data_IF_681454430635
#
_entry.id   IF_681454430635
#
_cell.length_a   1.000
_cell.length_b   1.000
_cell.length_c   1.000
_cell.angle_alpha   90.00
_cell.angle_beta   90.00
_cell.angle_gamma   90.00
#
_symmetry.space_group_name_H-M   'P 1'
#
loop_
_entity.id
_entity.type
_entity.pdbx_description
1 polymer ?
#
# COMPACT_ATOMS: atom_id res chain seq x y z
N UNK A 1 -20.48 2.27 -10.98
CA UNK A 1 -19.57 1.97 -10.13
C UNK A 1 -18.40 1.15 -11.32
N UNK A 2 -18.90 -0.09 -11.11
CA UNK A 2 -18.11 -1.55 -11.50
C UNK A 2 -17.31 -0.94 -12.69
N UNK A 3 -18.48 -1.03 -13.62
CA UNK A 3 -18.23 -0.21 -15.51
C UNK A 3 -16.78 0.72 -15.50
N UNK A 4 -17.12 1.89 -14.50
CA UNK A 4 -16.34 2.88 -14.36
C UNK A 4 -14.55 2.51 -13.94
N UNK A 5 -14.98 1.59 -12.81
CA UNK A 5 -13.08 1.04 -11.86
C UNK A 5 -12.75 0.18 -13.33
N UNK A 6 -13.53 -0.69 -13.88
CA UNK A 6 -13.16 -1.53 -15.30
C UNK A 6 -12.33 -0.72 -16.55
N UNK A 7 -13.24 0.16 -16.75
CA UNK A 7 -12.88 1.24 -17.52
C UNK A 7 -11.17 2.53 -17.14
N UNK A 8 -11.26 2.41 -15.93
CA UNK A 8 -9.97 2.50 -15.29
C UNK A 8 -8.87 1.54 -15.00
N UNK A 9 -9.10 0.40 -15.18
CA UNK A 9 -8.01 -0.86 -14.97
C UNK A 9 -7.59 -0.70 -16.53
N UNK A 10 -8.53 -0.54 -17.69
CA UNK A 10 -7.93 -1.29 -18.69
C UNK A 10 -7.41 0.09 -19.72
N UNK A 11 -7.70 1.27 -19.04
CA UNK A 11 -7.18 2.77 -20.16
C UNK A 11 -6.53 3.80 -18.49
N UNK A 12 -6.37 3.06 -17.35
CA UNK A 12 -5.32 4.06 -17.22
C UNK A 12 -5.94 5.26 -16.33
N UNK A 13 -5.45 5.80 -15.19
CA UNK A 13 -6.06 7.23 -15.29
C UNK A 13 -5.86 8.59 -15.71
N UNK A 14 -7.31 8.83 -16.08
CA UNK A 14 -7.55 9.78 -17.37
C UNK A 14 -6.06 11.43 -16.93
N UNK A 15 -5.73 11.97 -17.92
CA UNK A 15 -4.59 12.67 -17.70
C UNK A 15 -3.58 12.23 -17.12
N UNK A 16 -3.31 10.84 -16.73
CA UNK A 16 -1.92 10.47 -15.60
C UNK A 16 -1.26 9.46 -16.56
N UNK A 17 -1.85 8.82 -17.76
CA UNK A 17 -1.64 7.53 -18.52
C UNK A 17 0.15 8.31 -19.95
N UNK A 18 -0.36 8.95 -20.33
CA UNK A 18 0.25 9.78 -21.18
C UNK A 18 0.98 11.27 -20.59
N UNK A 19 1.23 11.36 -19.17
CA UNK A 19 1.94 12.51 -18.54
C UNK A 19 2.98 12.57 -18.82
N UNK A 20 3.56 13.52 -19.11
CA UNK A 20 4.82 14.20 -18.99
C UNK A 20 5.36 15.61 -18.73
N UNK A 21 6.15 15.97 -18.15
CA UNK A 21 6.23 17.26 -17.68
C UNK A 21 8.23 17.10 -17.03
N UNK A 22 8.82 18.58 -17.58
CA UNK A 22 10.06 18.62 -17.10
C UNK A 22 10.72 18.23 -15.38
N UNK A 23 9.69 17.70 -14.68
CA UNK A 23 10.19 16.92 -13.52
C UNK A 23 9.90 15.65 -13.29
N UNK A 24 9.11 15.07 -14.49
CA UNK A 24 9.34 13.48 -14.72
C UNK A 24 9.60 12.89 -16.37
N UNK A 25 10.36 13.95 -16.79
CA UNK A 25 11.11 13.29 -17.87
C UNK A 25 12.43 14.72 -17.43
N UNK A 26 13.44 13.69 -17.88
CA UNK A 26 14.85 14.62 -18.01
C UNK A 26 15.73 13.53 -19.20
N UNK A 27 15.82 14.52 -20.29
CA UNK A 27 16.63 14.48 -21.78
C UNK A 27 18.20 15.06 -20.86
N UNK A 28 19.22 13.94 -20.75
CA UNK A 28 20.66 13.92 -20.78
C UNK A 28 21.45 13.91 -21.16
N UNK A 29 23.05 14.51 -21.98
CA UNK A 29 24.12 14.14 -22.69
C UNK A 29 24.88 13.21 -21.26
N UNK A 30 25.08 11.53 -21.96
CA UNK A 30 25.89 10.88 -21.79
C UNK A 30 27.44 11.23 -22.11
N UNK A 31 28.52 10.53 -21.32
CA UNK A 31 30.00 10.60 -22.03
C UNK A 31 30.19 10.38 -23.04
N UNK A 32 29.36 9.57 -23.70
CA UNK A 32 29.35 9.21 -25.26
C UNK A 32 29.14 10.13 -26.18
N UNK A 33 28.56 11.36 -25.53
CA UNK A 33 28.02 12.14 -26.71
C UNK A 33 26.57 12.08 -27.13
N UNK A 34 26.26 11.12 -26.63
CA UNK A 34 24.70 10.63 -27.23
C UNK A 34 23.88 11.18 -25.94
N UNK A 35 22.46 12.36 -26.70
CA UNK A 35 21.32 12.20 -25.68
C UNK A 35 20.38 11.32 -25.39
N UNK A 36 19.97 10.99 -24.18
CA UNK A 36 19.07 9.77 -23.81
C UNK A 36 18.21 10.68 -22.68
N UNK A 37 16.88 9.79 -22.89
CA UNK A 37 15.83 10.05 -22.39
C UNK A 37 15.61 9.09 -21.14
N UNK A 38 14.94 10.11 -19.81
CA UNK A 38 14.55 8.83 -18.83
C UNK A 38 13.68 9.36 -18.42
N UNK A 39 12.55 8.91 -17.66
CA UNK A 39 11.23 9.11 -17.18
C UNK A 39 11.31 7.48 -16.61
N UNK A 40 10.98 8.27 -14.86
CA UNK A 40 11.10 7.60 -13.89
C UNK A 40 9.39 7.36 -13.11
N UNK A 41 9.61 6.07 -12.53
CA UNK A 41 7.89 5.90 -11.25
C UNK A 41 8.44 5.60 -10.18
N UNK A 42 7.79 6.32 -9.38
CA UNK A 42 8.08 5.65 -7.64
C UNK A 42 7.42 5.14 -6.99
N UNK A 43 7.42 3.95 -6.99
CA UNK A 43 6.29 3.01 -6.23
C UNK A 43 6.69 2.86 -4.56
N UNK A 44 5.09 2.87 -4.29
CA UNK A 44 5.29 2.44 -2.11
C UNK A 44 4.39 2.15 -2.09
N UNK A 45 3.98 1.41 -0.65
CA UNK A 45 2.89 0.69 -0.09
C UNK A 45 2.23 1.58 0.43
N UNK A 46 0.53 1.40 0.84
CA UNK A 46 0.33 2.27 1.90
C UNK A 46 -0.99 1.04 2.59
N UNK A 47 -0.91 1.45 3.71
CA UNK A 47 -1.93 0.86 4.44
C UNK A 47 -3.12 1.14 4.32
N UNK A 48 -3.68 1.30 3.18
CA UNK A 48 -5.11 1.12 2.94
C UNK A 48 -6.07 0.34 2.79
N UNK A 49 -7.02 -0.43 2.78
CA UNK A 49 -7.25 -1.30 2.29
C UNK A 49 -9.35 -1.37 2.22
N UNK A 50 -9.69 -2.17 2.12
CA UNK A 50 -11.23 -2.77 1.35
C UNK A 50 -11.42 -3.60 2.32
N UNK A 51 -12.67 -4.07 3.14
CA UNK A 51 -12.88 -5.30 3.48
C UNK A 51 -13.00 -6.59 2.28
N UNK A 52 -11.80 -7.69 2.85
CA UNK A 52 -11.80 -8.52 2.06
C UNK A 52 -12.04 -9.89 2.49
N UNK A 53 -11.90 -10.69 2.02
CA UNK A 53 -12.60 -12.03 2.74
C UNK A 53 -11.02 -12.67 3.21
N UNK A 54 -11.27 -13.12 4.55
CA UNK A 54 -10.29 -13.48 5.79
C UNK A 54 -9.46 -15.23 5.45
N UNK A 55 -9.41 -15.57 4.00
CA UNK A 55 -8.69 -15.98 3.47
C UNK A 55 -7.66 -15.69 2.49
N UNK A 56 -6.24 -16.17 3.13
CA UNK A 56 -4.96 -15.36 2.53
C UNK A 56 -5.20 -15.89 0.71
N UNK A 57 -4.88 -14.33 0.50
CA UNK A 57 -4.84 -14.29 -1.00
C UNK A 57 -6.15 -14.58 -1.95
N UNK A 58 -7.47 -14.53 -1.09
CA UNK A 58 -8.54 -14.66 -1.95
C UNK A 58 -8.84 -13.40 -2.01
N UNK A 59 -9.76 -13.06 -3.79
CA UNK A 59 -9.65 -11.71 -4.26
C UNK A 59 -11.29 -11.40 -4.41
N UNK A 60 -11.90 -12.80 -4.12
CA UNK A 60 -13.37 -13.14 -4.12
C UNK A 60 -13.80 -11.54 -2.92
N UNK A 61 -14.93 -10.61 -3.41
CA UNK A 61 -15.45 -9.72 -2.96
C UNK A 61 -16.42 -10.33 -1.90
N UNK A 62 -16.32 -9.82 -0.61
CA UNK A 62 -17.45 -9.90 0.25
C UNK A 62 -18.77 -9.68 -0.34
N UNK A 63 -19.85 -10.55 0.07
CA UNK A 63 -21.14 -10.22 -0.31
C UNK A 63 -22.00 -8.68 0.65
N UNK A 64 -21.26 -8.53 1.59
CA UNK A 64 -21.77 -7.23 2.83
C UNK A 64 -20.33 -7.41 3.60
N UNK A 65 -20.79 -6.06 4.41
CA UNK A 65 -19.04 -5.75 5.11
C UNK A 65 -19.53 -6.00 6.57
N UNK A 66 -20.54 -6.95 6.54
CA UNK A 66 -20.10 -7.59 7.78
C UNK A 66 -19.88 -9.18 8.15
N UNK A 67 -19.67 -9.65 6.21
CA UNK A 67 -19.11 -11.00 6.17
C UNK A 67 -17.55 -10.88 6.54
N UNK A 68 -17.15 -12.17 7.35
CA UNK A 68 -15.52 -12.32 6.80
C UNK A 68 -15.11 -13.21 5.90
N UNK A 69 -16.07 -14.02 5.26
CA UNK A 69 -15.80 -15.01 3.92
C UNK A 69 -16.35 -14.47 2.97
N UNK A 70 -15.66 -14.70 1.88
CA UNK A 70 -16.55 -14.69 0.48
C UNK A 70 -17.33 -15.61 0.75
N UNK A 71 -18.35 -15.48 -0.71
CA UNK A 71 -19.91 -16.59 -0.88
C UNK A 71 -18.99 -18.36 -0.83
N UNK A 72 -17.68 -18.10 -1.82
CA UNK A 72 -16.84 -19.67 -1.75
C UNK A 72 -16.09 -20.01 -0.59
N UNK A 73 -16.34 -19.30 0.45
CA UNK A 73 -15.43 -19.61 1.95
C UNK A 73 -16.51 -19.36 2.60
N UNK A 74 -17.81 -19.64 2.52
CA UNK A 74 -18.91 -19.25 3.46
C UNK A 74 -19.05 -19.80 4.93
N UNK A 75 -18.37 -21.48 4.21
CA UNK A 75 -18.40 -23.12 5.04
C UNK A 75 -17.08 -21.99 6.51
N UNK A 76 -16.03 -21.50 6.08
CA UNK A 76 -15.24 -20.51 7.17
C UNK A 76 -15.94 -19.94 8.00
N UNK A 77 -17.29 -19.14 8.26
CA UNK A 77 -17.68 -19.08 9.28
C UNK A 77 -18.44 -19.43 10.02
N UNK A 78 -18.41 -20.97 10.06
CA UNK A 78 -18.89 -21.78 10.68
C UNK A 78 -17.84 -22.67 11.78
N UNK A 79 -16.12 -21.72 11.47
CA UNK A 79 -14.99 -22.24 12.11
C UNK A 79 -14.30 -21.00 13.22
N UNK A 80 -14.17 -21.76 13.74
CA UNK A 80 -13.44 -20.54 15.19
C UNK A 80 -12.02 -19.19 14.44
N UNK A 81 -13.17 -18.44 14.76
CA UNK A 81 -11.89 -16.66 14.61
C UNK A 81 -10.45 -16.83 14.67
N UNK A 82 -10.34 -17.58 15.82
CA UNK A 82 -8.60 -17.41 16.57
C UNK A 82 -8.09 -18.60 15.41
N UNK A 83 -6.64 -18.25 15.06
CA UNK A 83 -5.97 -18.63 14.26
C UNK A 83 -5.66 -20.09 14.28
N UNK A 84 -5.08 -20.89 13.49
CA UNK A 84 -5.26 -22.26 13.38
C UNK A 84 -6.10 -23.54 14.91
N UNK A 85 -7.15 -22.44 14.80
CA UNK A 85 -8.49 -23.41 15.84
C UNK A 85 -9.42 -23.87 14.49
N UNK A 86 -9.26 -25.46 14.62
CA UNK A 86 -10.27 -25.89 13.62
C UNK A 86 -12.09 -25.97 14.46
N UNK A 87 -11.92 -25.39 15.56
CA UNK A 87 -13.23 -26.27 16.66
C UNK A 87 -14.30 -24.97 15.69
N UNK A 88 -15.84 -25.50 15.48
CA UNK A 88 -16.71 -24.88 14.70
C UNK A 88 -17.40 -24.11 15.89
N UNK A 89 -18.05 -22.71 15.88
CA UNK A 89 -18.50 -21.93 16.17
C UNK A 89 -19.46 -21.95 17.21
N UNK A 90 -19.63 -21.59 18.20
CA UNK A 90 -20.66 -21.46 19.53
C UNK A 90 -22.05 -20.73 18.61
N UNK A 91 -23.04 -21.80 18.53
CA UNK A 91 -24.60 -21.53 17.72
C UNK A 91 -25.53 -21.32 19.11
N UNK A 92 -26.50 -20.14 19.20
CA UNK A 92 -27.30 -20.01 20.37
C UNK A 92 -28.53 -19.55 19.77
N UNK A 93 -29.47 -20.31 19.94
CA UNK A 93 -31.25 -20.35 19.51
C UNK A 93 -31.65 -19.08 20.56
N UNK A 94 -32.52 -18.33 19.90
CA UNK A 94 -33.12 -17.53 20.65
C UNK A 94 -34.10 -17.09 20.42
N UNK A 95 -35.01 -16.55 21.18
CA UNK A 95 -36.85 -16.76 20.43
C UNK A 95 -37.18 -15.35 20.49
N UNK A 96 -37.51 -14.60 18.85
CA UNK A 96 -37.85 -13.54 19.39
C UNK A 96 -38.97 -13.26 19.59
N UNK A 97 -39.80 -11.81 20.08
CA UNK A 97 -40.66 -11.44 20.85
C UNK A 97 -42.14 -12.32 20.39
N UNK A 98 -42.12 -12.56 18.91
CA UNK A 98 -43.00 -13.28 18.25
C UNK A 98 -43.06 -14.47 17.78
N UNK A 99 -42.00 -15.46 18.52
CA UNK A 99 -42.20 -16.60 18.36
C UNK A 99 -40.95 -17.24 17.36
N UNK A 100 -40.75 -16.58 16.75
CA UNK A 100 -39.50 -16.83 15.67
C UNK A 100 -38.33 -17.25 15.79
N UNK A 101 -37.95 -18.33 15.52
CA UNK A 101 -36.30 -18.80 16.25
C UNK A 101 -35.11 -18.03 15.06
N UNK A 102 -34.38 -17.80 15.87
CA UNK A 102 -33.27 -16.38 15.64
C UNK A 102 -32.08 -17.48 16.02
N UNK A 103 -31.48 -18.04 15.14
CA UNK A 103 -30.05 -18.18 15.70
C UNK A 103 -28.96 -17.14 15.60
N UNK A 104 -28.31 -16.95 16.64
CA UNK A 104 -27.16 -16.30 16.72
C UNK A 104 -25.86 -17.37 16.55
N UNK A 105 -25.01 -16.56 15.58
CA UNK A 105 -23.67 -17.30 15.90
C UNK A 105 -22.81 -16.56 16.28
N UNK A 106 -21.74 -16.89 17.35
CA UNK A 106 -20.64 -16.61 17.48
C UNK A 106 -19.63 -16.56 16.98
N UNK A 107 -18.32 -15.90 16.81
CA UNK A 107 -17.68 -15.57 15.93
C UNK A 107 -16.54 -17.33 16.59
N UNK A 108 -16.16 -17.33 17.72
CA UNK A 108 -15.48 -18.03 18.51
C UNK A 108 -16.19 -19.55 18.99
N UNK A 109 -15.22 -20.40 19.05
CA UNK A 109 -15.81 -21.73 19.39
C UNK A 109 -15.39 -21.96 20.98
N UNK A 110 -16.68 -22.89 21.40
CA UNK A 110 -16.52 -22.65 22.69
C UNK A 110 -15.69 -23.03 24.09
N UNK A 111 -14.36 -22.51 23.56
CA UNK A 111 -12.93 -22.59 24.60
C UNK A 111 -13.06 -21.25 25.37
N UNK A 112 -13.09 -21.13 26.79
CA UNK A 112 -13.52 -20.12 27.13
C UNK A 112 -12.31 -18.70 26.71
N UNK A 113 -10.57 -19.36 26.61
CA UNK A 113 -9.83 -18.14 25.87
C UNK A 113 -10.52 -17.22 24.99
N UNK A 114 -11.13 -18.47 24.18
CA UNK A 114 -11.24 -18.01 22.41
C UNK A 114 -12.53 -17.41 22.64
N UNK A 115 -13.41 -17.30 23.61
CA UNK A 115 -14.68 -16.41 23.78
C UNK A 115 -14.39 -15.14 24.63
N UNK A 116 -13.24 -14.99 25.21
CA UNK A 116 -12.49 -14.33 26.02
C UNK A 116 -12.02 -12.93 25.15
N UNK A 117 -11.61 -13.80 24.04
CA UNK A 117 -10.79 -12.92 23.01
C UNK A 117 -11.79 -12.44 22.25
N UNK A 118 -13.08 -13.01 21.73
CA UNK A 118 -13.76 -12.19 20.90
C UNK A 118 -15.05 -11.25 21.80
N UNK A 119 -14.91 -11.19 23.16
CA UNK A 119 -15.56 -10.44 23.85
C UNK A 119 -14.87 -9.11 23.98
N UNK A 120 -13.44 -9.50 24.28
CA UNK A 120 -12.33 -8.20 24.35
C UNK A 120 -12.81 -7.43 23.04
N UNK A 121 -12.62 -7.84 21.86
CA UNK A 121 -12.73 -7.43 20.62
C UNK A 121 -14.13 -7.26 20.61
N UNK A 122 -15.27 -7.41 20.69
CA UNK A 122 -16.28 -6.69 21.29
C UNK A 122 -16.09 -5.50 21.88
N UNK A 123 -15.96 -5.35 22.73
CA UNK A 123 -15.40 -4.31 23.88
C UNK A 123 -14.99 -3.40 23.22
N UNK A 124 -13.78 -3.81 22.22
CA UNK A 124 -12.81 -2.79 21.89
C UNK A 124 -13.48 -2.31 20.72
N UNK A 125 -14.75 -2.56 20.34
CA UNK A 125 -15.38 -2.53 19.11
C UNK A 125 -16.43 -1.06 20.11
N UNK A 126 -16.60 -0.72 21.38
CA UNK A 126 -17.77 0.01 22.14
C UNK A 126 -16.58 1.61 22.32
N UNK A 127 -17.07 2.92 22.39
CA UNK A 127 -16.55 4.07 22.88
C UNK A 127 -15.56 4.45 23.28
N UNK A 128 -14.68 3.49 24.15
CA UNK A 128 -13.54 4.01 24.58
C UNK A 128 -12.06 4.13 23.95
N UNK A 129 -11.74 2.79 22.86
CA UNK A 129 -10.68 2.81 21.93
C UNK A 129 -11.23 3.83 20.57
N UNK A 130 -11.99 3.63 20.31
CA UNK A 130 -13.22 4.88 19.56
C UNK A 130 -12.31 5.90 19.64
N UNK A 131 -11.99 6.61 20.82
CA UNK A 131 -11.80 8.07 21.20
C UNK A 131 -9.88 8.15 21.36
N UNK A 132 -9.69 7.21 21.42
CA UNK A 132 -7.97 7.03 21.25
C UNK A 132 -7.34 7.17 20.10
N UNK A 133 -8.40 6.07 19.30
CA UNK A 133 -8.51 6.12 18.23
C UNK A 133 -9.20 7.30 17.28
N UNK A 134 -9.84 7.78 17.27
CA UNK A 134 -10.40 9.14 16.47
C UNK A 134 -9.32 9.88 16.74
N UNK A 135 -8.76 10.28 18.11
CA UNK A 135 -7.41 11.29 18.88
C UNK A 135 -6.62 11.20 17.64
N UNK A 136 -5.94 9.98 17.10
CA UNK A 136 -4.70 9.80 16.35
C UNK A 136 -4.93 10.01 14.92
N UNK A 137 -6.28 9.20 14.24
CA UNK A 137 -6.59 9.66 13.57
C UNK A 137 -7.29 11.22 12.98
N UNK A 138 -7.57 11.94 13.96
CA UNK A 138 -7.92 13.46 13.72
C UNK A 138 -6.76 14.23 13.34
N UNK A 139 -5.59 13.68 14.41
CA UNK A 139 -4.42 14.08 13.78
C UNK A 139 -3.65 13.64 12.54
N UNK A 140 -4.25 13.28 11.64
CA UNK A 140 -3.92 12.12 10.63
C UNK A 140 -4.57 12.32 9.75
N UNK A 141 -5.91 12.13 9.99
CA UNK A 141 -6.90 11.83 8.94
C UNK A 141 -7.94 13.36 8.23
N UNK A 142 -7.20 14.18 8.10
CA UNK A 142 -7.39 15.41 7.57
C UNK A 142 -6.24 15.07 6.34
N UNK A 143 -6.78 15.16 4.76
CA UNK A 143 -5.66 14.78 3.60
C UNK A 143 -4.67 15.96 4.01
N UNK A 144 -3.55 15.78 4.47
CA UNK A 144 -2.73 16.85 4.62
C UNK A 144 -2.25 17.58 3.82
N UNK A 145 -2.41 18.87 3.20
CA UNK A 145 -2.25 19.55 1.75
C UNK A 145 -0.80 19.46 1.50
N UNK A 146 -0.41 18.19 1.21
CA UNK A 146 0.99 18.27 -0.05
C UNK A 146 1.16 18.83 -0.48
N UNK A 147 0.99 20.49 -0.89
CA UNK A 147 1.09 21.30 -1.97
C UNK A 147 1.68 22.26 -0.32
N UNK A 148 1.82 22.42 0.48
CA UNK A 148 2.10 23.39 1.43
C UNK A 148 3.79 23.13 1.66
N UNK A 149 4.12 24.55 1.52
CA UNK A 149 5.55 24.99 1.46
C UNK A 149 6.00 24.96 2.75
N UNK A 150 4.93 24.92 3.66
CA UNK A 150 5.63 24.90 5.57
C UNK A 150 5.69 23.16 6.15
N UNK A 151 6.85 23.55 6.70
CA UNK A 151 7.20 21.76 7.33
C UNK A 151 7.44 20.70 6.32
N UNK A 152 8.61 20.26 6.82
CA UNK A 152 8.95 18.88 6.96
C UNK A 152 7.85 18.24 6.84
N UNK A 153 7.41 17.44 6.79
CA UNK A 153 6.26 16.35 6.63
C UNK A 153 7.45 15.26 7.64
N UNK A 154 7.45 14.75 8.86
CA UNK A 154 8.02 13.94 9.49
C UNK A 154 7.35 13.05 8.66
N UNK A 155 8.73 12.39 8.23
CA UNK A 155 8.76 10.78 7.40
C UNK A 155 7.93 9.64 8.36
N UNK A 156 6.58 9.84 8.05
CA UNK A 156 5.90 9.24 9.51
C UNK A 156 5.41 7.49 8.43
N UNK A 157 5.65 6.70 8.83
CA UNK A 157 5.41 5.37 8.91
C UNK A 157 3.84 5.54 9.52
N UNK A 158 2.82 5.98 8.56
CA UNK A 158 1.66 5.40 8.82
C UNK A 158 1.34 3.74 8.66
N UNK A 159 1.70 3.35 9.09
CA UNK A 159 1.39 1.86 9.42
C UNK A 159 0.47 1.61 10.72
N UNK A 160 -0.22 0.62 10.33
CA UNK A 160 -0.92 0.33 11.41
C UNK A 160 -0.37 -0.34 12.55
N UNK A 161 -0.29 -1.02 13.70
CA UNK A 161 0.49 -1.50 14.86
C UNK A 161 -0.37 -2.89 14.65
N UNK A 162 0.68 -3.55 14.97
CA UNK A 162 0.22 -5.31 15.16
C UNK A 162 -0.47 -5.57 16.66
N UNK A 163 -1.73 -5.70 16.60
CA UNK A 163 -2.75 -6.19 17.68
C UNK A 163 -2.58 -7.94 17.56
N UNK A 164 -2.12 -8.33 19.04
CA UNK A 164 -1.63 -9.53 19.53
C UNK A 164 -2.68 -9.82 20.95
N UNK A 165 -3.15 -11.23 20.77
CA UNK A 165 -3.79 -11.22 22.18
C UNK A 165 -2.99 -12.48 22.54
N UNK A 166 -2.07 -11.85 24.12
CA UNK A 166 -1.59 -12.68 24.50
C UNK A 166 -2.36 -13.28 25.84
N UNK A 167 -2.33 -14.76 26.45
CA UNK A 167 -3.14 -15.38 26.77
C UNK A 167 -2.05 -15.66 28.38
N UNK A 168 -2.56 -15.01 29.72
CA UNK A 168 -1.34 -15.35 30.82
C UNK A 168 -2.80 -16.05 31.72
N UNK A 169 -2.25 -16.81 32.49
CA UNK A 169 -2.85 -17.58 33.22
C UNK A 169 -4.48 -17.27 33.33
N UNK A 170 -4.93 -17.71 32.40
CA UNK A 170 -6.66 -17.16 32.17
C UNK A 170 -6.81 -15.34 31.70
N UNK A 171 -5.65 -14.98 31.69
CA UNK A 171 -6.04 -13.25 30.97
C UNK A 171 -5.59 -13.40 29.92
N UNK A 172 -6.88 -12.43 29.06
CA UNK A 172 -6.08 -12.46 27.80
C UNK A 172 -6.13 -10.76 27.45
N UNK A 173 -4.59 -10.28 27.52
CA UNK A 173 -4.30 -9.02 27.32
C UNK A 173 -4.09 -8.76 25.80
N UNK A 174 -4.71 -7.46 25.37
CA UNK A 174 -4.13 -7.13 24.23
C UNK A 174 -2.75 -6.66 23.87
N UNK A 175 -1.79 -6.88 23.44
CA UNK A 175 -0.99 -6.14 23.06
C UNK A 175 -0.72 -5.31 21.71
N UNK A 176 -0.03 -3.98 21.66
CA UNK A 176 -0.28 -3.12 20.42
C UNK A 176 1.69 -3.59 20.33
N UNK A 177 2.28 -4.35 19.43
CA UNK A 177 3.04 -4.21 18.70
C UNK A 177 3.36 -3.26 17.90
N UNK A 178 4.21 -2.68 17.93
CA UNK A 178 4.41 -1.42 16.39
C UNK A 178 4.99 -2.10 15.63
N UNK A 179 3.95 -1.96 14.33
CA UNK A 179 4.94 -2.92 13.00
C UNK A 179 5.96 -2.29 13.03
N UNK A 180 7.06 -3.84 13.04
CA UNK A 180 8.10 -3.26 12.51
C UNK A 180 7.81 -2.91 10.82
N UNK A 181 7.93 -1.56 10.90
CA UNK A 181 8.48 -1.21 9.92
C UNK A 181 9.50 -1.77 9.33
N UNK A 182 9.90 -1.89 8.09
CA UNK A 182 10.94 -2.31 7.58
C UNK A 182 11.74 -1.37 7.64
N UNK A 183 12.77 -2.26 8.97
CA UNK A 183 14.33 -2.20 9.70
C UNK A 183 14.25 -1.26 10.10
N UNK A 184 14.78 -1.07 11.47
CA UNK A 184 16.06 -0.24 12.21
C UNK A 184 16.28 -1.28 14.04
N UNK A 185 17.39 -2.02 12.84
CA UNK A 185 18.32 -2.95 14.51
C UNK A 185 19.56 -1.90 13.93
N UNK A 186 20.16 -1.34 15.09
CA UNK A 186 21.51 -0.98 15.10
C UNK A 186 22.12 -2.30 15.14
N UNK A 187 23.58 -2.68 14.65
CA UNK A 187 24.20 -3.77 14.12
C UNK A 187 24.41 -3.83 15.56
N UNK A 188 24.48 -5.68 15.65
CA UNK A 188 24.73 -6.72 16.79
C UNK A 188 24.46 -8.10 16.83
N UNK A 189 24.45 -8.23 15.23
CA UNK A 189 24.08 -9.70 15.31
C UNK A 189 23.97 -10.30 13.84
N UNK A 190 24.41 -11.43 13.51
CA UNK A 190 25.19 -12.17 11.91
C UNK A 190 23.81 -11.96 11.07
N UNK A 191 24.34 -12.10 9.52
CA UNK A 191 23.83 -12.35 8.56
C UNK A 191 22.40 -12.37 8.37
N UNK A 192 22.02 -10.66 8.22
CA UNK A 192 20.45 -10.60 8.23
C UNK A 192 19.92 -9.95 6.85
N UNK A 193 19.51 -11.10 6.00
CA UNK A 193 18.56 -10.90 4.90
C UNK A 193 17.65 -9.21 4.96
N UNK A 194 17.70 -8.49 4.21
CA UNK A 194 17.01 -6.99 3.83
C UNK A 194 15.64 -7.61 4.46
N UNK A 195 14.99 -7.07 5.55
CA UNK A 195 13.81 -7.41 6.45
C UNK A 195 12.83 -7.48 4.92
N UNK A 196 11.68 -8.46 4.36
CA UNK A 196 10.81 -8.24 3.59
C UNK A 196 9.34 -7.74 4.68
N UNK A 197 8.87 -6.89 3.57
CA UNK A 197 7.37 -6.41 4.53
C UNK A 197 6.55 -7.44 4.71
N UNK A 198 6.18 -7.11 6.02
CA UNK A 198 5.05 -8.06 6.82
C UNK A 198 4.21 -9.21 5.83
N UNK A 199 4.29 -10.28 5.80
CA UNK A 199 3.60 -11.48 5.49
C UNK A 199 1.73 -11.12 5.80
N UNK A 200 1.76 -10.74 6.99
CA UNK A 200 0.62 -10.52 7.28
C UNK A 200 -0.04 -9.14 6.88
N UNK A 201 -1.30 -9.77 6.47
CA UNK A 201 -1.94 -8.60 5.86
C UNK A 201 -3.01 -9.10 4.39
N UNK A 202 -4.33 -9.11 4.86
CA UNK A 202 -5.17 -9.61 3.48
C UNK A 202 -5.49 -8.77 2.69
N UNK A 203 -5.48 -7.50 2.63
CA UNK A 203 -5.98 -6.38 1.58
C UNK A 203 -4.90 -5.30 1.74
N UNK A 204 -4.16 -4.37 1.10
CA UNK A 204 -3.37 -3.24 0.98
C UNK A 204 -3.19 -2.89 -0.42
N UNK A 205 -2.81 -1.28 -0.07
CA UNK A 205 -2.80 -0.11 -1.08
C UNK A 205 -1.60 -0.36 -1.65
N UNK A 206 -1.20 0.13 -3.18
CA UNK A 206 -0.03 0.19 -3.64
C UNK A 206 -0.46 1.65 -4.40
N UNK A 207 0.65 2.52 -4.84
CA UNK A 207 0.69 3.65 -5.53
C UNK A 207 1.50 3.33 -6.77
N UNK A 208 1.66 3.71 -7.56
CA UNK A 208 2.70 4.39 -8.44
C UNK A 208 2.21 5.75 -8.98
N UNK A 209 4.01 6.36 -8.34
CA UNK A 209 3.62 7.72 -8.27
C UNK A 209 4.62 8.72 -9.35
N UNK A 210 4.43 9.18 -10.62
CA UNK A 210 5.15 9.99 -10.88
C UNK A 210 6.06 11.45 -9.96
N UNK A 211 7.34 11.39 -10.35
CA UNK A 211 8.54 12.10 -9.42
C UNK A 211 7.74 13.92 -9.25
N UNK A 212 6.80 14.43 -10.18
CA UNK A 212 6.26 15.58 -10.26
C UNK A 212 4.68 15.55 -9.37
N UNK A 213 3.97 14.20 -8.77
CA UNK A 213 2.98 14.07 -7.55
C UNK A 213 2.06 13.59 -8.65
N UNK A 214 1.98 13.48 -10.18
CA UNK A 214 0.87 12.94 -10.68
C UNK A 214 0.90 11.52 -10.29
N UNK A 215 -0.22 10.80 -9.82
CA UNK A 215 -0.53 9.86 -9.23
C UNK A 215 -0.76 8.73 -10.75
N UNK A 216 0.06 7.46 -11.33
CA UNK A 216 -0.16 7.07 -12.63
C UNK A 216 -1.27 6.18 -12.29
N UNK A 217 -0.69 5.20 -11.18
CA UNK A 217 -1.63 3.93 -10.99
C UNK A 217 -1.74 3.75 -9.62
N UNK A 218 -2.98 3.08 -9.35
CA UNK A 218 -2.69 2.29 -7.54
C UNK A 218 -3.69 0.86 -8.00
N UNK A 219 -2.92 0.01 -7.18
CA UNK A 219 -3.50 -1.42 -7.30
C UNK A 219 -4.04 -1.88 -5.50
N UNK A 220 -4.76 -2.58 -5.58
CA UNK A 220 -4.82 -3.47 -4.03
C UNK A 220 -4.82 -5.16 -4.01
N UNK A 221 -3.57 -5.16 -2.94
CA UNK A 221 -3.00 -6.39 -3.18
C UNK A 221 -3.32 -7.00 -2.09
N UNK A 222 -3.35 -8.66 -2.45
CA UNK A 222 -4.31 -9.34 -1.88
C UNK A 222 -3.06 -10.46 -1.14
N UNK A 223 -2.91 -10.70 -0.55
CA UNK A 223 -2.23 -11.54 0.52
C UNK A 223 -1.06 -11.23 0.33
N UNK A 224 -0.27 -10.40 1.51
CA UNK A 224 1.15 -10.28 1.85
C UNK A 224 1.82 -8.93 0.60
N UNK A 225 2.30 -8.39 1.20
CA UNK A 225 3.15 -7.09 0.14
C UNK A 225 3.97 -7.55 -1.21
N UNK A 226 3.97 -8.73 -1.22
CA UNK A 226 5.10 -9.55 -1.83
C UNK A 226 5.56 -8.70 -3.30
N UNK A 227 6.99 -8.71 -3.50
CA UNK A 227 7.32 -8.18 -4.71
C UNK A 227 6.98 -8.95 -5.99
N UNK A 228 6.58 -9.91 -5.75
CA UNK A 228 5.99 -10.23 -7.60
C UNK A 228 4.44 -9.59 -7.70
N UNK A 229 3.54 -8.87 -6.85
CA UNK A 229 2.96 -8.33 -6.78
C UNK A 229 2.54 -6.99 -7.44
N UNK A 230 4.13 -6.30 -7.17
CA UNK A 230 4.65 -4.69 -7.26
C UNK A 230 5.15 -5.10 -8.89
N UNK A 231 5.78 -5.95 -9.35
CA UNK A 231 6.20 -6.07 -10.66
C UNK A 231 5.12 -6.36 -11.58
N UNK A 232 3.86 -7.37 -11.22
CA UNK A 232 2.75 -7.46 -11.81
C UNK A 232 1.74 -5.74 -12.10
N UNK A 233 1.76 -5.12 -11.28
CA UNK A 233 1.04 -3.83 -11.00
C UNK A 233 1.74 -3.47 -11.99
N UNK A 234 3.41 -3.05 -11.79
CA UNK A 234 4.00 -1.80 -12.85
C UNK A 234 3.60 -2.61 -14.42
N UNK A 235 3.87 -3.43 -14.82
CA UNK A 235 3.30 -4.66 -16.00
C UNK A 235 1.91 -3.61 -16.45
N UNK A 236 1.09 -4.23 -15.57
CA UNK A 236 -0.43 -3.59 -15.95
C UNK A 236 -0.48 -2.39 -15.97
N UNK A 237 -0.20 -1.69 -15.36
CA UNK A 237 0.07 -0.42 -15.50
C UNK A 237 0.59 0.62 -16.45
N UNK A 238 1.65 -0.05 -17.03
CA UNK A 238 2.42 0.70 -18.29
C UNK A 238 2.22 -0.37 -19.45
N UNK A 239 1.31 -1.32 -19.59
CA UNK A 239 0.46 -2.30 -20.65
C UNK A 239 -0.46 -1.33 -21.46
N UNK A 240 -1.15 -0.45 -20.52
CA UNK A 240 -2.51 0.28 -20.69
C UNK A 240 -2.55 1.24 -22.07
N UNK A 241 -3.01 1.20 -22.80
CA UNK A 241 -3.22 2.25 -24.28
C UNK A 241 -2.54 3.78 -24.15
N UNK A 242 -1.69 4.03 -25.14
CA UNK A 242 -0.88 5.40 -25.01
C UNK A 242 0.34 5.33 -23.35
N UNK A 243 0.67 4.36 -22.68
CA UNK A 243 1.63 4.51 -21.79
C UNK A 243 2.85 4.32 -22.59
N UNK A 244 3.58 4.67 -21.59
CA UNK A 244 5.06 5.22 -21.90
C UNK A 244 5.80 4.33 -20.74
N UNK A 245 6.10 2.97 -21.40
CA UNK A 245 7.44 1.86 -20.33
C UNK A 245 8.65 2.71 -19.73
N UNK A 246 8.54 2.75 -18.27
CA UNK A 246 9.55 3.89 -17.59
C UNK A 246 10.75 3.34 -17.87
N UNK A 247 11.78 4.14 -17.84
CA UNK A 247 13.56 3.91 -17.77
C UNK A 247 13.31 3.54 -16.67
N UNK A 248 13.43 4.08 -15.46
CA UNK A 248 13.66 3.92 -14.65
C UNK A 248 12.72 3.62 -13.38
N UNK A 249 12.80 2.90 -12.41
CA UNK A 249 12.04 2.42 -11.36
C UNK A 249 12.51 2.62 -9.50
N UNK A 250 11.50 3.57 -8.99
CA UNK A 250 12.34 3.26 -7.40
C UNK A 250 11.18 2.44 -6.43
N UNK A 251 11.41 1.69 -6.12
CA UNK A 251 10.87 0.86 -5.03
C UNK A 251 11.55 0.97 -3.96
N UNK A 252 11.18 0.55 -2.56
CA UNK A 252 11.87 0.28 -1.40
C UNK A 252 12.70 -0.93 -1.10
N UNK A 253 12.08 -1.48 -1.50
CA UNK A 253 12.19 -3.43 -1.86
C UNK A 253 12.73 -3.41 -3.09
N UNK A 254 13.61 -2.64 -4.04
CA UNK A 254 13.96 -3.07 -5.42
C UNK A 254 15.04 -3.91 -5.62
N UNK A 255 15.89 -4.23 -4.21
CA UNK A 255 17.06 -5.29 -4.21
C UNK A 255 15.93 -6.38 -4.57
N UNK A 256 14.92 -6.91 -4.06
CA UNK A 256 14.34 -8.29 -4.09
C UNK A 256 13.39 -8.22 -5.55
N UNK A 257 12.87 -7.06 -5.92
CA UNK A 257 12.15 -6.85 -7.68
C UNK A 257 13.35 -6.97 -8.25
N UNK A 258 14.14 -6.01 -8.36
CA UNK A 258 15.49 -6.86 -9.06
C UNK A 258 15.45 -8.03 -9.90
N UNK A 259 15.55 -9.01 -8.72
CA UNK A 259 16.36 -10.39 -8.87
C UNK A 259 15.18 -10.97 -9.00
N UNK A 260 14.03 -10.50 -9.10
CA UNK A 260 12.66 -11.27 -9.52
C UNK A 260 12.60 -10.71 -11.00
N UNK A 261 12.69 -9.54 -11.36
CA UNK A 261 12.65 -8.82 -12.85
C UNK A 261 13.82 -9.01 -13.43
N UNK A 262 14.80 -9.84 -13.18
CA UNK A 262 15.87 -10.13 -14.08
C UNK A 262 15.82 -11.58 -15.14
N UNK A 263 14.46 -11.64 -14.43
CA UNK A 263 14.04 -13.76 -14.63
C UNK A 263 12.76 -13.11 -16.45
N UNK A 264 12.60 -11.80 -16.20
CA UNK A 264 11.50 -11.76 -16.88
C UNK A 264 11.98 -10.50 -18.09
N UNK A 265 11.66 -10.86 -19.64
CA UNK A 265 12.33 -9.73 -20.42
C UNK A 265 11.45 -8.45 -20.60
N UNK A 266 10.51 -8.38 -20.16
CA UNK A 266 9.52 -6.71 -20.24
C UNK A 266 10.92 -5.52 -19.11
N UNK A 267 11.05 -6.30 -18.06
CA UNK A 267 12.27 -5.55 -16.85
C UNK A 267 13.38 -5.50 -18.05
N UNK A 268 13.76 -5.87 -18.83
CA UNK A 268 14.86 -5.52 -19.64
C UNK A 268 15.14 -3.95 -20.01
N UNK A 269 16.38 -3.44 -19.51
CA UNK A 269 16.67 -1.92 -20.04
C UNK A 269 16.19 -1.20 -19.20
N UNK A 270 15.26 -1.69 -17.90
CA UNK A 270 14.58 -0.55 -16.90
C UNK A 270 15.65 -0.08 -15.71
N UNK A 271 15.94 0.96 -15.29
CA UNK A 271 17.13 0.83 -14.10
C UNK A 271 16.33 0.73 -13.18
N UNK A 272 16.28 0.13 -11.94
CA UNK A 272 15.58 -0.10 -10.54
C UNK A 272 16.68 -0.27 -9.27
N UNK A 273 16.21 1.12 -8.49
CA UNK A 273 16.86 1.31 -7.31
C UNK A 273 16.07 1.68 -6.57
N UNK A 274 17.12 1.75 -5.03
CA UNK A 274 15.95 1.36 -4.15
C UNK A 274 16.25 3.07 -4.16
N UNK A 275 14.90 3.74 -3.03
CA UNK A 275 14.21 4.92 -3.03
C UNK A 275 15.75 5.58 -2.07
N UNK A 276 16.38 6.75 -2.55
CA UNK A 276 17.73 7.29 -1.86
C UNK A 276 17.36 7.13 -0.54
N UNK A 277 16.35 7.87 0.71
CA UNK A 277 16.21 7.32 1.91
C UNK A 277 16.36 6.32 2.10
N UNK A 278 15.85 5.27 1.84
CA UNK A 278 15.72 3.73 2.02
C UNK A 278 16.90 3.20 2.21
N UNK A 279 17.76 3.53 1.10
CA UNK A 279 18.95 2.95 0.65
C UNK A 279 20.04 3.20 2.01
N UNK A 280 20.21 4.68 2.24
CA UNK A 280 20.68 5.16 3.37
C UNK A 280 20.64 4.88 4.70
N UNK A 281 19.00 4.98 5.22
CA UNK A 281 18.73 4.61 6.38
C UNK A 281 18.27 3.20 7.05
N UNK A 282 17.92 2.45 5.19
CA UNK A 282 16.87 1.08 6.00
C UNK A 282 17.57 -0.44 5.76
N UNK A 283 18.58 0.13 4.82
CA UNK A 283 19.41 -1.18 4.03
C UNK A 283 20.75 -0.98 4.49
N UNK A 284 20.99 -2.33 5.10
CA UNK A 284 22.42 -3.05 4.86
C UNK A 284 22.96 -2.83 3.95
N UNK A 285 24.53 -2.23 4.95
CA UNK A 285 25.25 -1.56 3.75
C UNK A 285 26.32 -2.71 3.43
N UNK A 286 26.13 -4.26 3.67
CA UNK A 286 26.85 -5.63 3.78
C UNK A 286 26.01 -6.20 3.07
N UNK A 287 24.42 -5.43 2.52
CA UNK A 287 23.54 -6.20 1.32
C UNK A 287 24.58 -6.13 -0.10
N UNK A 288 24.98 -6.89 -0.72
CA UNK A 288 26.37 -6.49 -1.77
C UNK A 288 25.22 -6.60 -3.26
N UNK A 289 24.10 -7.08 -3.40
CA UNK A 289 23.11 -7.04 -3.92
C UNK A 289 22.64 -5.79 -4.78
N UNK A 290 22.09 -5.48 -3.36
CA UNK A 290 21.79 -3.62 -3.14
C UNK A 290 22.39 -2.92 -3.84
N UNK A 291 23.72 -3.17 -3.05
CA UNK A 291 24.62 -2.00 -3.08
C UNK A 291 25.48 -2.06 -4.78
N UNK A 292 25.75 -2.95 -5.17
CA UNK A 292 26.15 -3.17 -6.43
C UNK A 292 25.34 -3.29 -8.07
N UNK A 293 23.87 -3.15 -7.56
CA UNK A 293 22.47 -3.22 -8.71
C UNK A 293 21.89 -2.23 -8.17
N UNK A 294 21.79 -1.63 -7.38
CA UNK A 294 20.21 -0.95 -7.14
C UNK A 294 20.64 0.39 -5.95
N UNK A 295 22.06 0.83 -5.91
CA UNK A 295 22.86 2.12 -6.12
C UNK A 295 22.32 3.16 -6.82
N UNK A 296 21.73 4.35 -6.42
CA UNK A 296 20.60 5.03 -7.39
C UNK A 296 22.34 5.99 -7.96
N UNK A 297 23.49 5.96 -6.98
CA UNK A 297 24.88 6.98 -7.69
C UNK A 297 25.50 5.96 -8.79
N UNK A 298 25.18 4.65 -9.02
CA UNK A 298 25.10 3.97 -10.71
C UNK A 298 24.32 4.51 -11.70
N UNK A 299 23.46 5.37 -11.74
CA UNK A 299 22.47 6.21 -12.88
C UNK A 299 22.79 7.70 -12.97
N UNK A 300 23.59 7.71 -13.82
CA UNK A 300 23.96 9.20 -13.98
C UNK A 300 22.77 10.09 -14.82
N UNK A 301 21.92 9.58 -15.15
CA UNK A 301 20.51 9.91 -15.48
C UNK A 301 19.42 10.32 -14.50
N UNK A 302 20.02 9.45 -13.16
CA UNK A 302 19.28 10.07 -11.55
C UNK A 302 19.85 12.32 -10.71
N UNK A 303 21.32 12.10 -11.60
CA UNK A 303 22.10 13.32 -11.00
C UNK A 303 21.76 14.47 -11.74
N UNK A 304 21.06 15.40 -11.56
CA UNK A 304 21.34 16.56 -12.27
C UNK A 304 22.64 17.37 -12.53
N UNK A 305 22.76 18.22 -13.25
CA UNK A 305 24.14 18.64 -13.97
C UNK A 305 24.90 19.25 -12.17
N UNK A 306 24.21 19.82 -11.34
CA UNK A 306 25.26 20.33 -10.05
C UNK A 306 25.54 19.28 -9.12
N UNK A 307 25.05 17.90 -9.08
CA UNK A 307 25.26 16.36 -8.45
C UNK A 307 24.41 16.26 -7.27
N UNK A 308 23.33 17.32 -7.71
CA UNK A 308 22.05 16.66 -6.75
C UNK A 308 20.93 15.57 -7.25
N UNK A 309 19.91 15.50 -6.29
CA UNK A 309 19.03 13.93 -6.88
C UNK A 309 18.12 15.14 -7.99
N UNK A 310 17.67 14.54 -9.11
CA UNK A 310 17.22 15.18 -10.33
C UNK A 310 15.24 14.58 -10.25
N UNK A 311 15.38 13.23 -9.78
CA UNK A 311 13.94 13.12 -9.48
C UNK A 311 13.54 13.07 -7.86
N UNK A 312 12.23 13.29 -7.93
CA UNK A 312 11.75 13.76 -6.60
C UNK A 312 11.35 12.01 -5.95
N UNK A 313 12.00 11.36 -5.11
CA UNK A 313 11.99 10.62 -4.87
C UNK A 313 10.94 9.92 -3.36
N UNK A 314 10.69 10.94 -3.07
CA UNK A 314 10.06 11.28 -1.22
C UNK A 314 8.46 11.56 -1.85
N UNK A 315 8.22 11.56 -3.19
CA UNK A 315 6.55 12.35 -3.56
C UNK A 315 5.48 11.05 -2.97
N UNK A 316 6.27 9.68 -3.56
CA UNK A 316 5.39 8.46 -2.88
C UNK A 316 4.70 8.44 -1.93
N UNK A 317 5.66 8.75 -1.29
CA UNK A 317 5.38 8.75 0.97
C UNK A 317 4.32 9.83 0.97
N UNK A 318 4.48 11.17 0.15
CA UNK A 318 3.90 11.87 0.31
C UNK A 318 2.40 12.22 0.01
N UNK A 319 2.31 11.38 -1.27
CA UNK A 319 0.94 10.59 -1.61
C UNK A 319 0.61 9.70 -0.64
N UNK A 320 1.04 8.70 -0.51
CA UNK A 320 0.26 7.83 0.64
C UNK A 320 -0.03 8.67 1.66
N UNK A 321 0.80 9.53 2.11
CA UNK A 321 0.34 10.08 3.39
C UNK A 321 -1.10 11.31 3.28
N UNK A 322 -1.19 11.35 1.84
CA UNK A 322 -2.51 12.44 1.69
C UNK A 322 -3.63 11.57 1.40
N UNK A 323 -3.22 10.51 0.50
CA UNK A 323 -4.35 9.23 0.15
C UNK A 323 -4.83 8.13 1.93
N UNK A 324 -3.50 8.47 2.42
CA UNK A 324 -4.42 8.03 3.88
C UNK A 324 -5.19 8.37 4.78
N UNK A 325 -5.13 9.73 4.53
CA UNK A 325 -6.36 10.67 5.04
C UNK A 325 -7.84 10.46 5.11
N UNK A 326 -7.91 9.23 3.67
CA UNK A 326 -8.86 8.32 3.29
C UNK A 326 -9.51 7.76 3.76
N UNK A 327 -8.48 6.79 4.61
CA UNK A 327 -8.60 5.53 5.43
C UNK A 327 -10.01 5.37 6.02
N UNK A 328 -10.53 6.44 7.13
CA UNK A 328 -11.43 6.26 7.67
C UNK A 328 -12.99 6.08 6.73
N UNK A 329 -12.64 6.31 5.75
CA UNK A 329 -14.11 6.75 4.79
C UNK A 329 -13.97 5.09 4.16
N UNK A 330 -12.63 4.63 3.68
CA UNK A 330 -12.42 3.90 2.93
C UNK A 330 -12.69 2.17 3.79
N UNK A 331 -12.62 2.41 4.76
CA UNK A 331 -12.26 1.30 5.62
C UNK A 331 -14.07 0.21 5.58
N UNK A 332 -14.99 0.82 5.49
CA UNK A 332 -16.36 0.24 5.01
C UNK A 332 -17.27 -0.06 3.96
N UNK A 333 -16.09 0.61 2.85
CA UNK A 333 -16.32 0.22 1.67
C UNK A 333 -16.18 -0.63 0.73
N UNK A 334 -16.99 -1.34 0.10
CA UNK A 334 -17.22 -2.84 -0.77
C UNK A 334 -16.30 -2.61 -1.84
N UNK A 335 -15.84 -3.52 -2.79
CA UNK A 335 -14.68 -3.07 -3.62
C UNK A 335 -15.67 -1.97 -4.30
N UNK A 336 -16.30 -1.91 -5.34
CA UNK A 336 -17.00 -0.83 -6.37
C UNK A 336 -17.44 0.03 -5.71
N UNK A 337 -17.33 0.38 -4.38
CA UNK A 337 -17.16 1.59 -3.81
C UNK A 337 -16.14 2.27 -3.44
N UNK A 338 -14.77 1.00 -2.76
CA UNK A 338 -13.59 1.89 -2.72
C UNK A 338 -13.25 2.48 -3.61
N UNK A 339 -12.83 1.36 -5.02
CA UNK A 339 -12.25 1.66 -5.97
C UNK A 339 -12.84 2.80 -7.08
N UNK A 340 -14.22 3.44 -6.75
CA UNK A 340 -14.43 4.43 -7.41
C UNK A 340 -14.20 5.41 -6.87
N UNK A 341 -14.23 5.80 -5.51
CA UNK A 341 -13.91 6.96 -4.90
C UNK A 341 -12.49 6.89 -4.40
N UNK A 342 -11.74 5.91 -4.33
CA UNK A 342 -10.46 6.78 -4.32
C UNK A 342 -10.01 6.72 -5.99
N UNK A 343 -10.15 6.01 -7.10
CA UNK A 343 -9.32 6.93 -8.22
C UNK A 343 -10.36 8.13 -8.63
N UNK A 344 -11.45 8.31 -8.20
CA UNK A 344 -12.17 9.94 -8.40
C UNK A 344 -11.52 11.19 -7.60
N UNK A 345 -10.97 10.64 -6.00
CA UNK A 345 -9.83 11.18 -5.36
C UNK A 345 -8.66 11.55 -6.22
N UNK A 346 -8.21 10.38 -6.66
CA UNK A 346 -7.08 10.80 -7.57
C UNK A 346 -7.28 11.19 -8.47
N UNK A 347 -8.14 11.34 -9.43
CA UNK A 347 -8.38 12.25 -10.47
C UNK A 347 -8.70 13.81 -10.49
N UNK A 348 -9.23 13.86 -9.12
CA UNK A 348 -9.50 15.19 -8.88
C UNK A 348 -7.85 15.53 -8.71
N UNK A 349 -7.02 15.23 -7.54
CA UNK A 349 -5.87 15.90 -7.02
C UNK A 349 -4.99 15.53 -8.54
N UNK A 350 -4.95 14.81 -9.33
CA UNK A 350 -3.93 15.02 -10.54
C UNK A 350 -4.61 16.13 -11.29
N UNK A 351 -5.33 16.72 -11.93
CA UNK A 351 -5.99 17.64 -12.39
C UNK A 351 -5.67 18.64 -11.56
N UNK A 352 -6.09 19.10 -10.03
CA UNK A 352 -5.23 20.55 -9.47
C UNK A 352 -3.25 20.00 -9.81
N UNK A 353 -2.49 18.74 -9.18
CA UNK A 353 -1.48 18.43 -9.69
C UNK A 353 -0.82 19.26 -10.91
N UNK A 354 -1.56 19.16 -11.75
CA UNK A 354 -0.87 19.35 -13.50
C UNK A 354 -1.52 20.98 -13.70
N UNK A 355 -2.34 21.53 -12.96
CA UNK A 355 -2.85 23.13 -13.13
C UNK A 355 -1.58 23.62 -12.17
N UNK A 356 -0.73 23.27 -11.07
CA UNK A 356 -0.05 23.35 -9.96
C UNK A 356 1.41 23.59 -10.65
N UNK A 357 1.44 22.51 -11.67
CA UNK A 357 2.87 22.10 -12.68
C UNK A 357 2.64 23.15 -14.11
N UNK A 358 1.57 23.43 -14.49
CA UNK A 358 1.56 24.82 -15.76
C UNK A 358 2.05 26.10 -14.61
N UNK A 359 1.64 26.54 -13.92
CA UNK A 359 1.24 27.40 -12.78
C UNK A 359 2.84 28.00 -12.28
N UNK A 360 4.26 26.51 -12.46
CA UNK A 360 5.37 26.41 -12.15
C UNK A 360 6.06 26.39 -13.19
N UNK A 361 5.23 26.42 -14.58
CA UNK A 361 6.42 26.49 -15.95
C UNK A 361 6.91 25.19 -16.04
N UNK A 362 6.33 24.11 -16.00
CA UNK A 362 7.04 23.07 -15.36
C UNK A 362 6.38 21.81 -17.05
N UNK A 363 5.43 22.55 -17.85
CA UNK A 363 5.28 22.23 -19.26
C UNK A 363 4.73 20.57 -19.41
N UNK A 364 3.78 20.50 -18.50
CA UNK A 364 2.76 19.40 -18.50
C UNK A 364 2.41 19.20 -19.32
N UNK A 365 2.77 18.36 -20.58
CA UNK A 365 1.86 17.37 -21.56
C UNK A 365 0.84 16.70 -21.01
N UNK A 366 -0.82 16.89 -21.54
CA UNK A 366 -1.60 15.82 -21.08
C UNK A 366 -2.01 15.62 -22.99
N UNK A 367 -1.55 14.59 -23.57
CA UNK A 367 -2.31 14.42 -24.95
C UNK A 367 -3.99 13.54 -25.09
#
# INVERSE_FOLDING_TARGET
MAERNTWIVQHGQPHAVQHECNDCVRVFLMPDGAFRKCQAIVGDGLSIGQPCCGVFRCTNPLENNRHRFCAKHNDRHDICIVNFCERPVVKTETQDANGKVKIIKKKACALPEHQKIEAKNQERSTGSFLYRQRLQHARISQPIDSFSNKQRVPEQDVQEDFEIYTVDSNNVELQVEKNPSSVGVVNDTEEEWCPSKSATGNCSGKTLVHPCGVIFARATMFGAEAVSNFLVMVKNAFSVPGAQKPEHIFYDTNCDARQQAEKDPWFNGIGMCVNAWHFWNKHAITHQYCQLNCNPAQYPELMDDFGGWFFNTSVAEQTNAWLGGYHSMCREMLPDKYDFFLDEMIRLRNIEVIKRLHRKGRCPQTY
#
